data_IF_232430301887
#
_entry.id   IF_232430301887
#
_cell.length_a   1.000
_cell.length_b   1.000
_cell.length_c   1.000
_cell.angle_alpha   90.00
_cell.angle_beta   90.00
_cell.angle_gamma   90.00
#
_symmetry.space_group_name_H-M   'P 1'
#
loop_
_entity.id
_entity.type
_entity.pdbx_description
1 polymer ?
#
# COMPACT_ATOMS: atom_id res chain seq x y z
N UNK A 1 -1.36 -11.07 -16.65
CA UNK A 1 -1.35 -9.76 -16.82
C UNK A 1 -1.68 -8.64 -16.08
N UNK A 2 -1.40 -7.76 -15.75
CA UNK A 2 -0.96 -6.92 -15.04
C UNK A 2 -1.27 -5.31 -15.98
N UNK A 3 -1.64 -3.95 -15.59
CA UNK A 3 -1.31 -3.08 -16.00
C UNK A 3 -1.27 -1.66 -14.61
N UNK A 4 -0.53 -0.99 -14.92
CA UNK A 4 -0.55 0.60 -13.97
C UNK A 4 -0.99 1.79 -14.65
N UNK A 5 -2.21 2.57 -14.00
CA UNK A 5 -2.10 3.47 -14.55
C UNK A 5 -1.70 4.67 -13.18
N UNK A 6 -0.90 5.56 -13.67
CA UNK A 6 0.28 6.80 -12.97
C UNK A 6 0.14 7.80 -13.13
N UNK A 7 -1.15 8.77 -13.20
CA UNK A 7 -0.77 10.13 -13.65
C UNK A 7 -1.09 11.32 -12.50
N UNK A 8 0.70 11.87 -11.89
CA UNK A 8 0.85 12.78 -10.77
C UNK A 8 -0.32 14.14 -11.88
N UNK A 9 -0.55 14.67 -10.47
CA UNK A 9 -1.02 16.29 -10.56
C UNK A 9 -0.17 16.88 -10.90
N UNK A 10 1.32 16.72 -10.72
CA UNK A 10 2.57 17.59 -10.90
C UNK A 10 3.31 16.74 -11.10
N UNK A 11 5.22 17.44 -11.47
CA UNK A 11 6.04 16.71 -12.56
C UNK A 11 6.44 15.71 -11.29
N UNK A 12 6.25 15.62 -9.80
CA UNK A 12 6.43 14.83 -8.87
C UNK A 12 5.63 14.57 -8.21
N UNK A 13 4.97 13.19 -7.81
CA UNK A 13 3.63 12.82 -7.49
C UNK A 13 4.27 12.31 -5.64
N UNK A 14 3.38 12.25 -4.94
CA UNK A 14 3.22 11.86 -3.40
C UNK A 14 2.81 10.08 -3.66
N UNK A 15 2.09 9.51 -4.31
CA UNK A 15 1.84 8.46 -5.08
C UNK A 15 2.77 7.49 -6.02
N UNK A 16 3.22 6.30 -5.45
CA UNK A 16 3.78 5.19 -5.89
C UNK A 16 3.65 4.20 -5.75
N UNK A 17 3.84 2.94 -6.93
CA UNK A 17 3.94 1.36 -6.60
C UNK A 17 5.35 0.90 -6.64
N UNK A 18 5.23 0.05 -5.78
CA UNK A 18 6.21 -1.18 -6.26
C UNK A 18 5.80 -2.58 -6.55
N UNK A 19 6.60 -3.20 -7.29
CA UNK A 19 6.56 -4.56 -7.67
C UNK A 19 7.60 -5.38 -7.45
N UNK A 20 7.66 -6.36 -6.55
CA UNK A 20 9.03 -7.30 -6.84
C UNK A 20 8.57 -8.32 -6.79
N UNK A 21 9.30 -9.68 -6.55
CA UNK A 21 9.43 -11.35 -6.37
C UNK A 21 9.95 -11.52 -5.17
N UNK A 22 10.00 -12.23 -4.01
CA UNK A 22 10.20 -12.73 -3.05
C UNK A 22 10.02 -14.19 -3.21
N UNK A 23 10.95 -15.25 -3.06
CA UNK A 23 10.78 -16.86 -3.57
C UNK A 23 9.93 -16.54 -4.39
N UNK A 24 8.49 -17.59 -4.22
CA UNK A 24 7.53 -17.74 -4.83
C UNK A 24 6.25 -17.05 -4.71
N UNK A 25 6.71 -15.47 -3.99
CA UNK A 25 6.11 -14.89 -3.81
C UNK A 25 5.89 -13.25 -5.11
N UNK A 26 4.69 -13.11 -5.84
CA UNK A 26 4.83 -11.56 -6.07
C UNK A 26 4.25 -10.63 -4.94
N UNK A 27 4.77 -9.69 -5.11
CA UNK A 27 4.45 -8.35 -3.84
C UNK A 27 4.49 -7.47 -4.44
N UNK A 28 3.19 -6.65 -4.73
CA UNK A 28 3.03 -5.91 -5.10
C UNK A 28 2.68 -4.62 -3.90
N UNK A 29 2.61 -3.44 -4.04
CA UNK A 29 2.30 -1.92 -3.25
C UNK A 29 1.50 -1.14 -3.84
N UNK A 30 0.67 -0.15 -3.63
CA UNK A 30 0.17 0.79 -3.72
C UNK A 30 -0.09 1.83 -2.95
N UNK A 31 0.70 3.15 -3.11
CA UNK A 31 0.32 4.09 -2.03
C UNK A 31 0.50 5.07 -2.14
N UNK A 32 -0.34 6.29 -1.35
CA UNK A 32 -0.63 7.26 -1.72
C UNK A 32 0.38 7.98 -0.24
N UNK A 33 1.08 9.35 -0.14
CA UNK A 33 1.73 9.77 0.40
C UNK A 33 0.92 11.24 0.86
N UNK A 34 1.17 11.22 2.17
CA UNK A 34 0.76 12.78 2.77
C UNK A 34 1.36 13.79 1.85
N UNK A 35 0.93 15.06 1.68
CA UNK A 35 0.92 16.09 0.25
C UNK A 35 1.34 15.79 -0.94
N UNK A 36 1.66 16.97 -1.48
CA UNK A 36 1.80 16.79 -3.17
C UNK A 36 3.11 17.88 -3.37
N UNK A 37 3.24 17.70 -5.00
CA UNK A 37 4.55 18.35 -5.26
C UNK A 37 6.30 18.07 -4.47
N UNK A 38 6.54 18.82 -4.44
CA UNK A 38 8.31 18.42 -3.72
C UNK A 38 8.15 17.58 -2.10
N UNK A 39 7.31 17.98 -1.24
CA UNK A 39 7.20 17.66 -0.10
C UNK A 39 6.59 16.25 -0.21
N UNK A 40 5.50 15.72 -0.65
CA UNK A 40 5.03 14.58 -0.95
C UNK A 40 6.13 13.07 -2.02
N UNK A 41 6.94 13.77 -2.88
CA UNK A 41 7.92 13.11 -3.78
C UNK A 41 8.78 12.61 -2.37
N UNK A 42 9.16 13.75 -1.69
CA UNK A 42 9.86 13.07 -0.62
C UNK A 42 9.71 11.97 0.28
N UNK A 43 8.69 11.77 0.63
CA UNK A 43 7.94 10.35 1.53
C UNK A 43 8.00 9.65 0.57
N UNK A 44 6.86 10.13 -0.93
CA UNK A 44 6.98 8.58 -1.67
C UNK A 44 8.34 8.00 -2.11
N UNK A 45 9.36 8.38 -1.89
CA UNK A 45 11.01 8.49 -1.97
C UNK A 45 10.93 7.68 -0.96
N UNK A 46 11.29 8.19 0.42
CA UNK A 46 11.33 7.43 1.35
C UNK A 46 10.57 6.39 1.33
N UNK A 47 9.26 6.32 1.39
CA UNK A 47 8.30 4.76 1.51
C UNK A 47 9.09 3.82 0.51
N UNK A 48 9.12 4.19 -0.76
CA UNK A 48 9.73 2.91 -1.96
C UNK A 48 10.99 2.64 -1.38
N UNK A 49 11.84 3.03 -0.79
CA UNK A 49 13.34 2.61 -0.44
C UNK A 49 13.26 2.36 0.80
N UNK A 50 12.26 1.95 1.64
CA UNK A 50 11.94 1.52 2.73
C UNK A 50 11.25 -0.32 2.38
N UNK A 51 10.31 0.11 1.28
CA UNK A 51 9.25 -0.78 0.91
C UNK A 51 10.26 -2.33 0.23
N UNK A 52 11.44 -1.28 -0.73
CA UNK A 52 12.55 -1.89 -1.71
C UNK A 52 13.66 -3.06 -0.15
N UNK A 53 14.32 -2.03 1.10
CA UNK A 53 14.75 -3.09 1.86
C UNK A 53 13.95 -3.98 2.63
N UNK A 54 12.39 -3.31 2.89
CA UNK A 54 11.68 -4.82 3.46
C UNK A 54 11.29 -5.94 2.91
N UNK A 55 11.17 -5.77 1.86
CA UNK A 55 10.90 -6.94 0.88
C UNK A 55 11.69 -7.83 0.19
N UNK A 56 12.27 -6.57 -0.94
CA UNK A 56 13.68 -7.09 -1.32
C UNK A 56 15.01 -8.11 -0.98
N UNK A 57 14.89 -6.64 0.04
CA UNK A 57 16.46 -7.44 0.94
C UNK A 57 16.40 -7.94 1.84
N UNK A 58 15.08 -7.93 3.24
CA UNK A 58 15.07 -8.88 4.49
C UNK A 58 13.79 -9.71 3.92
N UNK A 59 13.36 -9.98 2.16
CA UNK A 59 12.61 -11.10 2.11
C UNK A 59 11.96 -11.28 2.57
N UNK A 60 10.89 -10.10 3.57
CA UNK A 60 9.35 -10.60 3.66
C UNK A 60 8.43 -10.23 2.92
N UNK A 61 7.76 -10.70 2.83
CA UNK A 61 6.48 -10.91 1.50
C UNK A 61 4.72 -11.15 2.45
N UNK A 62 5.15 -11.04 3.78
CA UNK A 62 3.40 -10.91 4.43
C UNK A 62 3.21 -9.55 4.55
N UNK A 63 1.98 -9.27 3.77
CA UNK A 63 1.80 -7.80 4.21
C UNK A 63 1.47 -7.39 5.44
N UNK A 64 1.11 -7.54 5.73
CA UNK A 64 0.87 -6.84 7.25
C UNK A 64 2.33 -6.89 8.16
N UNK A 65 3.25 -7.45 8.12
CA UNK A 65 4.38 -7.55 8.68
C UNK A 65 5.23 -6.57 8.05
N UNK A 66 4.74 -5.78 6.62
CA UNK A 66 5.66 -4.98 5.57
C UNK A 66 5.21 -3.98 6.49
N UNK A 67 3.33 -3.84 6.62
CA UNK A 67 3.39 -2.42 6.85
C UNK A 67 3.46 -2.05 8.26
N UNK A 68 3.83 -2.92 9.22
CA UNK A 68 4.36 -2.83 11.10
C UNK A 68 5.49 -2.25 10.54
N UNK A 69 6.36 -3.10 9.63
CA UNK A 69 8.29 -2.48 9.70
C UNK A 69 8.10 -1.04 8.95
N UNK A 70 7.32 -1.05 7.75
CA UNK A 70 7.49 0.64 7.39
C UNK A 70 6.96 1.52 8.06
N UNK A 71 5.69 1.21 8.86
CA UNK A 71 5.21 1.95 10.17
C UNK A 71 6.19 2.74 11.26
N UNK A 72 7.29 1.47 11.57
CA UNK A 72 7.90 1.89 12.60
C UNK A 72 9.30 2.97 11.76
N UNK A 73 9.63 2.46 10.62
CA UNK A 73 10.55 3.45 9.57
C UNK A 73 10.44 4.61 9.24
N UNK A 74 9.01 4.84 9.01
CA UNK A 74 8.28 6.49 8.94
C UNK A 74 8.52 7.23 10.56
N UNK A 75 8.44 6.31 11.08
CA UNK A 75 7.97 7.11 12.87
C UNK A 75 9.19 7.42 13.25
N UNK A 76 10.21 6.43 12.75
CA UNK A 76 11.52 7.00 13.39
C UNK A 76 11.87 7.72 12.98
N UNK A 77 12.29 7.79 11.17
CA UNK A 77 12.79 8.77 10.14
C UNK A 77 12.62 10.32 10.27
N UNK A 78 10.98 10.41 11.01
CA UNK A 78 9.92 11.79 10.62
C UNK A 78 10.10 12.15 12.39
N UNK A 79 10.91 11.00 13.38
CA UNK A 79 10.80 11.82 14.76
C UNK A 79 9.15 11.77 15.09
N UNK A 80 8.35 11.25 14.64
CA UNK A 80 7.16 11.20 15.33
C UNK A 80 6.63 11.14 16.36
N UNK A 81 6.04 12.11 17.25
CA UNK A 81 5.63 11.53 18.77
C UNK A 81 3.95 12.00 18.81
N UNK A 82 3.20 11.67 19.43
CA UNK A 82 1.89 11.46 19.89
C UNK A 82 1.78 13.21 19.84
N UNK A 83 2.43 14.21 20.17
CA UNK A 83 1.95 15.67 20.20
C UNK A 83 2.83 16.47 19.05
N UNK A 84 3.20 15.48 17.85
CA UNK A 84 3.91 15.81 16.82
C UNK A 84 2.26 17.12 15.91
N UNK A 85 2.39 17.80 15.69
CA UNK A 85 1.27 18.92 14.99
C UNK A 85 1.21 18.31 13.44
N UNK A 86 2.13 17.96 12.68
CA UNK A 86 2.12 17.03 12.03
C UNK A 86 3.05 15.30 11.86
N UNK A 87 1.86 14.56 11.23
CA UNK A 87 1.77 13.40 11.06
C UNK A 87 1.89 12.82 9.45
N UNK A 88 2.83 13.05 9.10
CA UNK A 88 3.10 12.75 7.85
C UNK A 88 3.42 11.14 7.48
N UNK A 89 2.52 11.00 6.95
CA UNK A 89 2.65 9.13 6.53
C UNK A 89 2.14 8.85 5.54
N UNK A 90 1.58 7.64 5.31
CA UNK A 90 1.10 7.13 3.60
C UNK A 90 -0.10 6.25 4.11
N UNK A 91 -1.08 6.15 2.67
CA UNK A 91 -2.72 5.46 3.02
C UNK A 91 -1.98 4.15 1.89
N UNK A 92 -1.82 3.05 2.28
CA UNK A 92 -1.10 2.19 1.55
C UNK A 92 -1.90 0.36 1.20
N UNK A 93 -1.77 0.00 0.82
CA UNK A 93 -2.44 -1.24 -0.05
C UNK A 93 -0.90 -2.27 -0.54
N UNK A 94 -0.83 -3.58 0.36
CA UNK A 94 0.25 -4.32 -0.41
C UNK A 94 -0.59 -5.71 -0.78
N UNK A 95 -0.38 -6.51 -1.48
CA UNK A 95 -0.60 -7.77 -1.85
C UNK A 95 0.93 -8.82 -2.15
N UNK A 96 0.30 -9.83 -1.38
CA UNK A 96 1.59 -10.98 -1.73
C UNK A 96 0.92 -12.09 -2.38
N UNK A 97 0.84 -12.31 -3.57
CA UNK A 97 0.42 -13.67 -4.13
C UNK A 97 1.65 -14.47 -4.64
N UNK A 98 1.23 -16.05 -4.19
CA UNK A 98 1.45 -17.03 -4.15
C UNK A 98 0.98 -17.82 -5.50
N UNK A 99 1.94 -17.96 -6.10
CA UNK A 99 1.25 -18.65 -7.40
C UNK A 99 1.04 -20.25 -7.48
N UNK A 100 1.62 -21.12 -6.04
CA UNK A 100 1.86 -22.43 -5.76
C UNK A 100 0.69 -22.39 -5.08
N UNK A 101 0.32 -21.91 -3.83
CA UNK A 101 -0.73 -22.08 -3.31
C UNK A 101 -2.04 -21.53 -4.38
N UNK A 102 -2.02 -20.79 -5.38
CA UNK A 102 -3.25 -20.10 -5.36
C UNK A 102 -3.64 -18.99 -4.15
N UNK A 103 -3.03 -18.85 -3.49
CA UNK A 103 -3.39 -17.73 -2.32
C UNK A 103 -3.09 -16.00 -2.51
N UNK A 104 -3.48 -15.37 -2.14
CA UNK A 104 -3.41 -13.83 -2.22
C UNK A 104 -3.85 -13.47 -0.61
N UNK A 105 -2.52 -12.65 -0.09
CA UNK A 105 -2.51 -12.26 0.99
C UNK A 105 -2.90 -10.79 0.73
N UNK A 106 -3.34 -9.88 1.70
CA UNK A 106 -3.58 -8.76 1.75
C UNK A 106 -3.41 -7.77 2.83
N UNK A 107 -2.71 -7.42 3.25
CA UNK A 107 -2.95 -5.82 4.21
C UNK A 107 -3.35 -4.00 3.74
N UNK A 108 -3.63 -3.36 4.25
CA UNK A 108 -3.74 -2.07 4.24
C UNK A 108 -4.24 -1.43 5.20
N UNK A 109 -3.80 0.15 5.30
CA UNK A 109 -3.95 1.48 5.77
C UNK A 109 -4.68 2.07 4.73
N UNK A 110 -5.93 2.40 5.63
CA UNK A 110 -7.13 3.57 4.87
C UNK A 110 -7.54 2.52 3.45
N UNK A 111 -6.46 2.01 2.48
CA UNK A 111 -6.98 1.72 1.27
C UNK A 111 -7.52 0.12 0.79
N UNK A 112 -9.08 0.24 0.94
CA UNK A 112 -8.57 -1.27 0.55
C UNK A 112 -8.33 -2.40 -0.55
N UNK A 113 -8.76 -2.96 -0.79
CA UNK A 113 -8.16 -4.12 -1.78
C UNK A 113 -9.83 -4.17 -2.98
N UNK A 114 -9.87 -3.95 -3.95
CA UNK A 114 -11.03 -4.71 -4.19
C UNK A 114 -10.68 -5.96 -5.41
N UNK A 115 -11.72 -6.82 -5.51
CA UNK A 115 -11.66 -8.27 -6.21
C UNK A 115 -12.87 -8.37 -6.79
N UNK A 116 -12.69 -8.45 -8.29
CA UNK A 116 -13.58 -9.17 -9.00
C UNK A 116 -13.96 -10.13 -9.94
N UNK A 117 -14.65 -11.03 -9.02
CA UNK A 117 -15.07 -12.26 -9.01
C UNK A 117 -16.40 -13.02 -10.40
N UNK A 118 -16.17 -13.00 -11.08
CA UNK A 118 -17.66 -13.59 -11.64
C UNK A 118 -18.77 -12.42 -12.20
N UNK A 119 -18.36 -11.00 -12.04
CA UNK A 119 -18.35 -9.82 -12.75
C UNK A 119 -19.11 -9.32 -11.45
N UNK A 120 -18.45 -9.91 -10.26
CA UNK A 120 -19.35 -9.14 -8.69
C UNK A 120 -18.05 -8.53 -8.07
N UNK A 121 -18.12 -7.28 -7.89
CA UNK A 121 -16.90 -6.52 -6.63
C UNK A 121 -17.67 -7.06 -5.29
N UNK A 122 -16.25 -7.37 -4.84
CA UNK A 122 -15.76 -7.37 -3.61
C UNK A 122 -14.95 -6.33 -2.92
N UNK A 123 -15.31 -5.68 -1.70
CA UNK A 123 -14.32 -5.00 -1.34
C UNK A 123 -13.41 -5.68 -0.03
N UNK A 124 -12.83 -6.00 0.16
CA UNK A 124 -11.69 -6.36 1.23
C UNK A 124 -11.33 -5.20 1.68
N UNK A 125 -11.43 -5.31 3.29
CA UNK A 125 -11.51 -3.95 3.85
C UNK A 125 -10.04 -3.82 4.68
N UNK A 126 -9.56 -2.75 4.58
CA UNK A 126 -8.15 -1.96 5.55
C UNK A 126 -8.29 -1.78 7.03
N UNK A 127 -7.35 -1.56 7.74
CA UNK A 127 -7.56 -0.89 8.70
C UNK A 127 -7.57 0.98 8.76
N UNK A 128 -8.15 1.11 9.65
CA UNK A 128 -8.52 2.47 9.47
C UNK A 128 -7.36 3.70 10.64
N UNK A 129 -5.99 2.53 10.10
CA UNK A 129 -4.72 3.37 10.61
C UNK A 129 -3.78 3.84 9.28
N UNK A 130 -3.35 4.94 10.01
CA UNK A 130 -1.85 5.28 8.78
C UNK A 130 -0.53 4.61 8.84
N UNK A 131 0.04 4.89 7.61
CA UNK A 131 1.52 4.45 7.79
C UNK A 131 2.46 5.83 8.47
N UNK A 132 1.94 6.08 9.86
CA UNK A 132 2.43 7.18 10.70
C UNK A 132 2.21 6.98 12.04
N UNK A 133 2.05 7.80 12.94
CA UNK A 133 2.08 7.74 14.47
C UNK A 133 0.89 7.82 14.72
N UNK A 134 -0.01 7.05 15.52
CA UNK A 134 -1.40 7.32 16.04
C UNK A 134 -2.25 7.02 16.87
N UNK A 135 -3.30 7.46 17.65
CA UNK A 135 -4.03 7.30 18.55
C UNK A 135 -4.12 5.30 18.99
N UNK A 136 -4.32 4.81 17.85
CA UNK A 136 -3.98 3.77 18.19
C UNK A 136 -2.94 2.25 17.56
N UNK A 137 -2.00 1.83 18.47
CA UNK A 137 -1.05 0.76 18.12
C UNK A 137 -1.83 0.03 18.19
N UNK A 138 -2.06 -0.56 17.16
CA UNK A 138 -2.08 -2.56 17.11
C UNK A 138 -1.53 -3.03 15.40
N UNK A 139 -1.19 -4.12 15.10
CA UNK A 139 -0.10 -4.39 14.11
C UNK A 139 -1.93 -4.31 12.85
N UNK A 140 -1.40 -4.12 11.82
CA UNK A 140 -2.18 -4.55 10.87
C UNK A 140 -2.86 -5.82 10.18
N UNK A 141 -3.96 -5.88 10.26
CA UNK A 141 -5.02 -7.34 9.88
C UNK A 141 -4.17 -7.73 8.52
N UNK A 142 -4.18 -9.26 8.73
CA UNK A 142 -3.10 -9.96 7.37
C UNK A 142 -4.85 -10.85 6.84
N UNK A 143 -5.75 -10.23 5.36
CA UNK A 143 -6.18 -10.96 5.02
C UNK A 143 -5.84 -11.90 4.20
N UNK A 144 -6.31 -13.08 4.18
CA UNK A 144 -5.59 -14.54 2.96
C UNK A 144 -6.55 -14.86 2.12
N UNK A 145 -6.73 -15.01 1.14
CA UNK A 145 -7.63 -15.18 0.20
C UNK A 145 -7.30 -16.22 -0.77
N UNK A 146 -8.51 -17.58 -1.52
CA UNK A 146 -7.77 -18.26 -2.61
C UNK A 146 -8.66 -17.39 -3.88
N UNK A 147 -7.56 -17.61 -4.73
CA UNK A 147 -7.95 -17.16 -6.05
C UNK A 147 -7.89 -17.95 -7.23
N UNK A 148 -9.22 -17.63 -8.02
CA UNK A 148 -9.19 -18.56 -9.14
C UNK A 148 -8.63 -17.90 -10.42
N UNK A 149 -8.66 -18.74 -11.90
CA UNK A 149 -8.46 -17.90 -12.73
C UNK A 149 -9.90 -17.27 -13.04
N UNK A 150 -9.48 -15.68 -13.62
CA UNK A 150 -10.27 -14.54 -13.83
C UNK A 150 -10.78 -13.94 -12.51
N UNK A 151 -10.03 -14.03 -11.89
CA UNK A 151 -10.27 -12.97 -10.89
C UNK A 151 -9.37 -11.75 -10.85
N UNK A 152 -10.36 -10.94 -10.91
CA UNK A 152 -9.29 -9.71 -11.08
C UNK A 152 -8.91 -8.93 -9.74
N UNK A 153 -8.24 -8.43 -9.43
CA UNK A 153 -7.50 -7.55 -7.84
C UNK A 153 -7.36 -5.73 -8.80
N UNK A 154 -7.75 -4.85 -7.96
CA UNK A 154 -7.10 -3.67 -8.05
C UNK A 154 -6.93 -2.76 -6.59
N UNK A 155 -6.20 -2.16 -6.87
CA UNK A 155 -5.72 -0.98 -5.45
C UNK A 155 -5.41 -0.18 -6.53
N UNK A 156 -6.23 0.74 -5.72
CA UNK A 156 -6.22 2.65 -6.42
C UNK A 156 -5.56 3.71 -4.74
N UNK A 157 -5.02 4.84 -5.01
CA UNK A 157 -5.32 5.73 -4.50
C UNK A 157 -6.77 6.36 -4.11
N UNK A 158 -6.55 7.81 -3.53
CA UNK A 158 -8.19 7.79 -3.44
C UNK A 158 -8.05 8.76 -4.51
N UNK A 159 -6.93 9.43 -4.86
CA UNK A 159 -6.94 9.95 -6.29
C UNK A 159 -7.72 9.47 -7.48
N UNK A 160 -7.85 8.35 -7.62
CA UNK A 160 -8.96 7.66 -8.78
C UNK A 160 -10.72 8.55 -8.55
N UNK A 161 -10.75 7.82 -7.28
CA UNK A 161 -12.22 8.47 -6.38
C UNK A 161 -12.50 9.40 -6.65
N UNK A 162 -11.76 10.38 -6.04
CA UNK A 162 -11.61 12.01 -5.95
C UNK A 162 -11.77 12.89 -7.23
N UNK A 163 -11.56 12.19 -8.87
CA UNK A 163 -11.58 12.76 -10.07
C UNK A 163 -13.40 13.43 -9.52
N UNK A 164 -13.10 15.06 -10.21
CA UNK A 164 -14.13 15.18 -10.51
C UNK A 164 -14.37 15.36 -12.08
N UNK A 165 -15.71 14.30 -12.05
CA UNK A 165 -16.13 13.89 -13.67
C UNK A 165 -16.07 15.37 -14.69
N UNK A 166 -16.18 15.53 -15.64
CA UNK A 166 -16.30 16.22 -16.42
C UNK A 166 -17.55 16.15 -17.28
N UNK A 167 -18.02 16.96 -18.42
CA UNK A 167 -18.40 17.94 -18.75
C UNK A 167 -19.41 18.62 -17.63
#
# INVERSE_FOLDING_TARGET
>A
PHFVFLQPKEIVSGDFYWVGEVDDNIVVVVADSTGHGVPGAFMSMFGLAQVNQIVAVQKIYKPSVILDKLRKEVIKAFKQTEDSEIKDGMDISVISLNRESRTIQFAGAFNPLYMVRGGVLEAIPADSMPISIGLRYKSYTNHVLEYQTGDCFYMASDGYASQFGGP
#
